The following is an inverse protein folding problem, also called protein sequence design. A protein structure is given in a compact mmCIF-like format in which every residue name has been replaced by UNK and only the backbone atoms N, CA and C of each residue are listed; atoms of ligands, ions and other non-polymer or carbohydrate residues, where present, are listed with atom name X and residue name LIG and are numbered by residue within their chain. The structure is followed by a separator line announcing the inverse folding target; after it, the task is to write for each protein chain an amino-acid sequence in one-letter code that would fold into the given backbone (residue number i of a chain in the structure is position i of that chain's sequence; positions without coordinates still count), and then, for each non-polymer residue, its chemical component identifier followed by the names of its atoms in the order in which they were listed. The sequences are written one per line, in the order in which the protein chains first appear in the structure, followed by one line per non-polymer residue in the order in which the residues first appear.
data_IF_412137212526
#
_entry.id   IF_412137212526
#
_cell.length_a   1.000
_cell.length_b   1.000
_cell.length_c   1.000
_cell.angle_alpha   90.00
_cell.angle_beta   90.00
_cell.angle_gamma   90.00
#
_symmetry.space_group_name_H-M   'P 1'
#
loop_
_entity.id
_entity.type
_entity.pdbx_description
1 polymer ?
#
# COMPACT_ATOMS: atom_id res chain seq x y z
N UNK A 1 -14.84 6.51 -17.84
CA UNK A 1 -15.43 6.07 -18.47
C UNK A 1 -15.56 4.34 -18.10
N UNK A 2 -16.99 3.93 -18.36
CA UNK A 2 -17.09 2.62 -18.17
C UNK A 2 -17.99 1.91 -19.36
N UNK A 3 -17.38 0.91 -19.74
CA UNK A 3 -17.55 -0.18 -20.54
C UNK A 3 -18.02 -1.54 -20.76
N UNK A 4 -19.16 -1.94 -21.54
CA UNK A 4 -19.98 -2.90 -21.08
C UNK A 4 -19.43 -4.13 -21.96
N UNK A 5 -19.10 -5.05 -21.97
CA UNK A 5 -18.39 -6.30 -22.99
C UNK A 5 -18.85 -7.39 -22.30
N UNK A 6 -19.58 -7.64 -23.44
CA UNK A 6 -20.45 -9.16 -23.96
C UNK A 6 -19.20 -9.93 -23.44
N UNK A 7 -19.06 -11.23 -22.47
CA UNK A 7 -17.97 -11.94 -22.29
C UNK A 7 -18.32 -13.34 -22.91
N UNK A 8 -19.31 -13.65 -23.94
CA UNK A 8 -20.11 -14.75 -24.65
C UNK A 8 -19.55 -14.32 -26.21
N UNK A 9 -19.95 -13.10 -26.73
CA UNK A 9 -19.69 -11.92 -27.69
C UNK A 9 -18.06 -12.14 -28.01
N UNK A 10 -17.20 -11.84 -26.83
CA UNK A 10 -15.80 -11.67 -27.38
C UNK A 10 -15.04 -12.64 -26.74
N UNK A 11 -15.34 -14.25 -27.01
CA UNK A 11 -14.85 -15.71 -26.31
C UNK A 11 -13.10 -15.11 -26.56
N UNK A 12 -12.48 -14.88 -27.89
CA UNK A 12 -11.14 -15.00 -27.45
C UNK A 12 -10.43 -14.13 -26.87
N UNK A 13 -10.89 -12.40 -26.33
CA UNK A 13 -10.92 -11.81 -25.49
C UNK A 13 -10.98 -12.18 -23.96
N UNK A 14 -12.04 -13.19 -23.46
CA UNK A 14 -12.68 -13.39 -22.51
C UNK A 14 -11.22 -13.91 -22.02
N UNK A 15 -10.72 -15.25 -23.03
CA UNK A 15 -9.93 -16.49 -23.12
C UNK A 15 -8.55 -15.35 -22.62
N UNK A 16 -8.12 -14.26 -23.21
CA UNK A 16 -6.86 -13.83 -23.30
C UNK A 16 -6.79 -13.49 -21.86
N UNK A 17 -8.19 -12.49 -21.60
CA UNK A 17 -7.90 -11.57 -20.01
C UNK A 17 -8.15 -12.59 -19.07
N UNK A 18 -8.28 -14.35 -19.45
CA UNK A 18 -8.80 -14.96 -17.94
C UNK A 18 -9.77 -14.48 -17.04
N UNK A 19 -10.53 -14.66 -17.80
CA UNK A 19 -12.26 -14.19 -17.03
C UNK A 19 -12.91 -15.71 -16.87
N UNK A 20 -13.02 -15.88 -15.32
CA UNK A 20 -12.86 -17.18 -14.85
C UNK A 20 -14.64 -17.33 -14.53
N UNK A 21 -15.53 -16.01 -14.42
CA UNK A 21 -16.60 -15.66 -14.09
C UNK A 21 -17.49 -14.43 -14.34
N UNK A 22 -18.74 -14.80 -14.43
CA UNK A 22 -19.48 -13.29 -14.60
C UNK A 22 -19.91 -13.08 -13.68
N UNK A 23 -20.12 -11.28 -13.10
CA UNK A 23 -19.38 -10.64 -13.58
C UNK A 23 -18.14 -10.31 -13.48
N UNK A 24 -17.38 -9.74 -14.34
CA UNK A 24 -15.96 -9.76 -13.68
C UNK A 24 -15.40 -7.98 -14.23
N UNK A 25 -14.92 -7.62 -13.51
CA UNK A 25 -15.14 -5.93 -13.20
C UNK A 25 -13.39 -5.43 -13.52
N UNK A 26 -12.78 -5.18 -14.38
CA UNK A 26 -11.55 -4.64 -14.63
C UNK A 26 -11.26 -3.13 -14.82
N UNK A 27 -10.67 -2.55 -13.86
CA UNK A 27 -10.16 -1.58 -13.65
C UNK A 27 -8.65 -1.08 -14.41
N UNK A 28 -8.48 -0.24 -15.00
CA UNK A 28 -7.53 0.53 -15.83
C UNK A 28 -7.10 1.66 -15.81
N UNK A 29 -6.04 1.93 -15.26
CA UNK A 29 -5.49 3.37 -15.49
C UNK A 29 -4.26 3.83 -16.25
N UNK A 30 -3.85 4.98 -17.17
CA UNK A 30 -3.00 5.10 -18.09
C UNK A 30 -3.00 3.90 -19.24
N UNK A 31 -4.03 3.29 -19.57
CA UNK A 31 -4.28 1.93 -20.28
C UNK A 31 -3.03 0.72 -19.97
N UNK A 32 -3.08 0.85 -18.60
CA UNK A 32 -2.30 -0.52 -17.90
C UNK A 32 -3.86 -0.50 -16.61
N UNK A 33 -3.84 -2.28 -16.55
CA UNK A 33 -4.85 -3.17 -15.77
C UNK A 33 -3.86 -2.63 -14.46
N UNK A 34 -5.17 -1.79 -13.67
CA UNK A 34 -4.43 -2.24 -12.19
C UNK A 34 -4.77 -3.07 -11.27
N UNK A 35 -6.09 -3.13 -11.35
CA UNK A 35 -7.17 -4.00 -10.57
C UNK A 35 -7.94 -5.21 -11.28
N UNK A 36 -8.27 -6.18 -10.45
CA UNK A 36 -9.82 -6.49 -11.38
C UNK A 36 -10.56 -7.19 -10.06
N UNK A 37 -11.65 -7.49 -10.15
CA UNK A 37 -12.49 -8.29 -9.26
C UNK A 37 -13.51 -9.01 -9.84
N UNK A 38 -13.45 -10.46 -9.62
CA UNK A 38 -14.55 -11.31 -10.23
C UNK A 38 -15.10 -11.38 -9.29
N UNK A 39 -16.23 -12.02 -9.79
CA UNK A 39 -17.57 -12.28 -9.32
C UNK A 39 -18.28 -10.80 -9.18
N UNK A 40 -19.80 -10.76 -8.18
CA UNK A 40 -20.17 -9.84 -7.65
C UNK A 40 -20.47 -9.49 -6.60
N UNK A 41 -18.84 -9.16 -6.21
CA UNK A 41 -18.37 -9.19 -5.07
C UNK A 41 -18.67 -7.44 -4.61
N UNK A 42 -19.74 -6.93 -4.37
CA UNK A 42 -19.78 -4.94 -4.22
C UNK A 42 -19.30 -4.50 -2.68
N UNK A 43 -18.16 -5.10 -2.25
CA UNK A 43 -17.35 -4.65 -0.89
C UNK A 43 -16.22 -4.54 -1.80
N UNK A 44 -15.50 -5.41 -2.32
CA UNK A 44 -14.46 -5.55 -3.46
C UNK A 44 -14.19 -4.28 -4.37
N UNK A 45 -15.51 -4.19 -5.08
CA UNK A 45 -15.55 -3.30 -6.17
C UNK A 45 -15.99 -1.83 -5.98
N UNK A 46 -16.46 -1.78 -4.62
CA UNK A 46 -16.15 -0.57 -3.51
C UNK A 46 -14.81 0.30 -3.00
N UNK A 47 -14.09 -0.73 -3.16
CA UNK A 47 -12.95 -0.79 -2.33
C UNK A 47 -12.09 -0.31 -3.49
N UNK A 48 -12.32 -0.83 -4.84
CA UNK A 48 -11.51 -0.61 -5.97
C UNK A 48 -11.90 0.91 -6.85
N UNK A 49 -12.97 1.22 -6.66
CA UNK A 49 -13.42 2.44 -6.84
C UNK A 49 -12.39 3.72 -6.07
N UNK A 50 -12.87 3.16 -4.81
CA UNK A 50 -12.34 4.28 -3.34
C UNK A 50 -10.69 4.69 -4.48
N UNK A 51 -10.32 3.56 -4.36
CA UNK A 51 -8.54 3.42 -4.27
C UNK A 51 -8.41 4.27 -5.99
N UNK A 52 -9.27 4.21 -6.89
CA UNK A 52 -9.02 4.69 -8.04
C UNK A 52 -9.12 6.80 -8.29
N UNK A 53 -10.17 6.88 -6.97
CA UNK A 53 -10.30 8.12 -6.93
C UNK A 53 -9.21 9.13 -5.82
N UNK A 54 -8.34 7.95 -5.32
CA UNK A 54 -7.41 8.54 -4.72
C UNK A 54 -6.22 8.82 -5.24
N UNK A 55 -5.65 8.63 -5.90
CA UNK A 55 -4.55 8.46 -6.96
C UNK A 55 -3.95 9.86 -6.14
N UNK A 56 -2.48 9.76 -5.97
CA UNK A 56 -1.23 9.43 -6.23
C UNK A 56 -0.61 8.38 -6.99
N UNK A 57 -0.14 8.55 -7.80
CA UNK A 57 0.54 7.12 -8.41
C UNK A 57 1.04 6.13 -7.54
N UNK A 58 0.79 4.98 -8.09
CA UNK A 58 1.93 3.62 -7.91
C UNK A 58 2.28 3.34 -6.21
N UNK A 59 1.86 2.14 -5.14
CA UNK A 59 2.20 1.85 -4.90
C UNK A 59 1.00 0.42 -5.01
N UNK A 60 1.91 -0.75 -5.43
CA UNK A 60 1.43 -1.93 -5.18
C UNK A 60 1.18 -2.45 -3.46
N UNK A 61 0.17 -3.18 -3.39
CA UNK A 61 0.53 -3.76 -2.12
C UNK A 61 1.65 -4.55 -1.84
N UNK A 62 2.00 -5.20 -2.26
CA UNK A 62 3.51 -5.72 -2.60
C UNK A 62 4.56 -4.75 -2.32
N UNK A 63 4.97 -4.24 -3.28
CA UNK A 63 5.93 -3.26 -3.00
C UNK A 63 5.43 -2.43 -2.13
N UNK A 64 4.93 -2.31 -0.83
CA UNK A 64 4.92 -1.62 0.63
C UNK A 64 5.23 -2.68 1.20
N UNK A 65 4.65 -3.65 1.25
CA UNK A 65 4.78 -4.38 1.98
C UNK A 65 6.63 -5.15 2.22
N UNK A 66 7.26 -5.67 0.77
CA UNK A 66 8.42 -5.18 0.26
C UNK A 66 9.46 -4.54 1.27
N UNK A 67 8.51 -3.61 1.25
CA UNK A 67 9.55 -2.25 1.41
C UNK A 67 9.84 -1.62 2.65
N UNK A 68 8.47 -2.24 3.63
CA UNK A 68 8.84 -1.55 5.11
C UNK A 68 9.54 -3.18 5.44
N UNK A 69 9.36 -4.40 4.56
CA UNK A 69 10.43 -5.43 4.92
C UNK A 69 11.85 -5.15 4.77
N UNK A 70 12.20 -4.44 4.15
CA UNK A 70 14.07 -4.01 3.68
C UNK A 70 13.76 -2.80 4.53
N UNK A 71 13.07 -2.08 4.88
CA UNK A 71 13.02 -1.11 6.09
C UNK A 71 13.32 -1.42 7.62
N UNK A 72 12.66 -2.55 8.04
CA UNK A 72 12.89 -3.10 9.28
C UNK A 72 14.34 -3.82 9.54
N UNK A 73 14.47 -4.69 8.36
CA UNK A 73 15.88 -5.83 8.37
C UNK A 73 16.66 -4.50 8.29
N UNK A 74 16.82 -3.33 7.92
CA UNK A 74 17.95 -2.31 7.71
C UNK A 74 18.71 -1.95 8.83
N UNK A 75 18.51 -2.05 9.94
CA UNK A 75 18.71 -1.85 11.01
C UNK A 75 19.04 -3.18 12.29
N UNK A 76 19.13 -3.21 12.99
CA UNK A 76 18.63 -4.34 14.59
C UNK A 76 17.73 -3.47 15.15
N UNK A 77 17.71 -2.35 15.45
CA UNK A 77 16.70 -1.47 15.80
C UNK A 77 15.75 -0.55 15.27
N UNK A 78 14.73 -0.92 14.44
CA UNK A 78 14.43 0.26 13.91
C UNK A 78 12.97 1.41 14.53
N UNK A 79 13.29 2.41 14.42
CA UNK A 79 11.80 3.77 15.41
C UNK A 79 11.78 4.45 14.17
N UNK A 80 10.16 4.28 14.08
CA UNK A 80 9.38 4.76 13.74
C UNK A 80 8.83 5.96 14.68
N UNK A 81 9.25 7.08 14.17
CA UNK A 81 8.74 8.51 15.11
C UNK A 81 8.08 9.19 13.54
N UNK A 82 7.65 10.63 14.44
CA UNK A 82 7.37 11.51 13.84
C UNK A 82 8.31 12.95 14.24
N UNK A 83 8.87 13.10 13.23
CA UNK A 83 10.30 13.79 13.01
C UNK A 83 11.25 13.38 13.00
N UNK A 84 12.30 13.92 13.24
CA UNK A 84 13.94 13.39 13.18
C UNK A 84 14.63 13.06 14.53
N UNK A 85 15.34 12.14 15.47
CA UNK A 85 16.11 11.86 16.67
C UNK A 85 16.68 13.35 16.68
N UNK A 86 16.64 14.11 16.38
CA UNK A 86 17.47 15.75 16.23
C UNK A 86 16.48 16.51 16.77
N UNK A 87 15.44 16.53 15.31
CA UNK A 87 14.01 17.48 16.21
C UNK A 87 12.92 16.57 16.40
N UNK A 88 12.63 16.12 17.21
CA UNK A 88 11.66 15.05 17.85
C UNK A 88 10.39 16.13 18.18
N UNK A 89 9.31 15.81 17.30
CA UNK A 89 7.73 16.49 17.35
C UNK A 89 6.78 16.40 18.54
N UNK A 90 7.44 15.10 19.08
CA UNK A 90 6.50 14.50 20.15
C UNK A 90 7.41 14.46 21.56
N UNK A 91 7.08 14.54 22.83
CA UNK A 91 7.68 14.04 24.06
C UNK A 91 8.02 12.79 24.20
N UNK A 92 7.12 11.92 23.27
CA UNK A 92 7.15 10.16 23.60
C UNK A 92 8.53 9.84 22.24
N UNK A 93 8.74 10.07 21.47
CA UNK A 93 9.60 10.12 20.60
C UNK A 93 10.83 10.24 21.44
N UNK A 94 10.92 11.68 21.73
CA UNK A 94 12.14 12.16 22.43
C UNK A 94 12.40 11.44 24.00
N UNK A 95 11.82 10.90 24.67
CA UNK A 95 12.51 9.92 25.20
C UNK A 95 12.63 8.51 25.21
N UNK A 96 12.15 7.93 24.03
CA UNK A 96 12.37 6.95 23.28
C UNK A 96 14.15 6.92 22.91
N UNK A 97 14.24 7.94 22.11
CA UNK A 97 15.43 8.70 21.31
C UNK A 97 16.91 8.29 22.58
N UNK A 98 16.16 9.58 23.92
CA UNK A 98 17.35 9.32 24.76
C UNK A 98 17.31 7.70 25.31
N UNK A 99 16.21 7.14 25.85
CA UNK A 99 16.80 5.77 26.45
C UNK A 99 17.60 5.10 25.24
N UNK A 100 17.21 5.15 23.90
CA UNK A 100 17.94 4.06 23.19
C UNK A 100 19.98 4.62 23.15
N UNK A 101 19.96 6.23 23.01
CA UNK A 101 21.03 7.07 23.01
C UNK A 101 21.96 6.80 24.53
N UNK A 102 21.23 6.37 25.39
CA UNK A 102 21.56 6.34 26.79
C UNK A 102 21.92 4.91 27.46
N UNK A 103 21.65 4.29 26.26
CA UNK A 103 22.29 2.29 26.35
C UNK A 103 23.69 2.28 25.05
N UNK A 104 23.58 3.44 24.49
CA UNK A 104 24.06 2.92 23.21
C UNK A 104 23.99 1.80 22.32
N UNK A 105 22.66 1.94 22.17
CA UNK A 105 21.82 0.79 21.18
C UNK A 105 21.95 1.60 19.98
N UNK A 106 22.77 0.74 18.62
CA UNK A 106 22.30 1.06 17.22
C UNK A 106 20.78 1.07 16.97
N UNK A 107 20.82 1.95 16.81
CA UNK A 107 19.42 2.39 16.13
C UNK A 107 18.85 3.22 14.99
N UNK A 108 18.17 3.20 13.75
CA UNK A 108 18.06 3.61 12.94
C UNK A 108 16.47 4.61 13.40
N UNK A 109 15.98 5.55 12.54
CA UNK A 109 15.01 6.15 12.46
C UNK A 109 13.92 6.47 11.45
N UNK A 110 13.04 6.09 11.40
CA UNK A 110 11.97 6.53 10.07
C UNK A 110 10.83 7.37 10.37
N UNK A 111 11.04 8.47 9.36
CA UNK A 111 9.81 9.41 9.86
C UNK A 111 8.32 9.29 8.86
N UNK A 112 7.50 8.87 9.48
CA UNK A 112 6.30 8.25 9.31
C UNK A 112 5.69 9.66 8.63
N UNK A 113 5.47 10.54 8.46
CA UNK A 113 5.37 12.03 8.27
C UNK A 113 5.91 11.65 6.48
N UNK A 114 7.01 11.41 6.40
CA UNK A 114 7.83 11.34 4.97
C UNK A 114 6.60 10.74 4.26
N UNK A 115 5.98 9.78 4.49
CA UNK A 115 5.22 8.61 3.66
C UNK A 115 4.05 8.29 4.35
N UNK A 116 2.72 8.57 3.33
CA UNK A 116 1.60 8.20 3.95
C UNK A 116 0.89 6.80 3.97
N UNK A 117 2.04 6.41 2.88
CA UNK A 117 1.61 4.82 2.25
C UNK A 117 1.93 4.17 4.06
N UNK A 118 3.27 4.37 4.32
CA UNK A 118 3.61 3.73 5.52
C UNK A 118 2.87 4.48 6.77
N UNK A 119 2.22 5.22 7.09
CA UNK A 119 1.13 6.28 7.91
C UNK A 119 0.01 5.21 7.98
N UNK A 120 -0.74 4.98 6.64
CA UNK A 120 -1.88 4.21 6.40
C UNK A 120 -1.80 2.76 6.67
N UNK A 121 -0.62 2.18 6.38
CA UNK A 121 -0.53 0.89 6.85
C UNK A 121 -0.57 0.50 8.16
N UNK A 122 -1.93 -0.21 7.98
CA UNK A 122 -2.15 -0.78 9.44
C UNK A 122 -0.65 -1.73 9.74
N UNK A 123 -0.42 -1.55 10.78
CA UNK A 123 0.45 -2.71 11.66
C UNK A 123 -0.16 -4.13 11.37
N UNK A 124 -0.54 -4.51 11.20
CA UNK A 124 -1.29 -5.74 11.05
C UNK A 124 -0.13 -6.93 10.86
N UNK A 125 0.60 -7.85 11.52
CA UNK A 125 1.03 -8.69 11.74
C UNK A 125 0.44 -10.25 12.38
#
# INVERSE_FOLDING_TARGET
MVCKVDAEAVSEVSKQLKIISVPTVLFFQSSEEINRVHGASIPDVTKSVMNLQSAPANGSSNDLSSRLHSLINKAPVMLFMKGSPEEPRCGFSRQIVSILRSNNAKFETFDILQDEVVRQGSFEF
#
